data_IF_193064967762
#
_entry.id   IF_193064967762
#
_cell.length_a   1.000
_cell.length_b   1.000
_cell.length_c   1.000
_cell.angle_alpha   90.00
_cell.angle_beta   90.00
_cell.angle_gamma   90.00
#
_symmetry.space_group_name_H-M   'P 1'
#
loop_
_entity.id
_entity.type
_entity.pdbx_description
1 polymer ?
#
# COMPACT_ATOMS: atom_id res chain seq x y z
N UNK A 1 26.96 -19.34 19.50
CA UNK A 1 25.66 -18.21 19.16
C UNK A 1 25.96 -17.20 20.34
N UNK A 2 26.53 -16.11 19.68
CA UNK A 2 27.03 -14.79 20.56
C UNK A 2 25.55 -14.21 20.46
N UNK A 3 25.55 -14.02 22.10
CA UNK A 3 24.54 -13.49 22.87
C UNK A 3 25.07 -11.84 22.07
N UNK A 4 23.77 -11.47 21.93
CA UNK A 4 24.12 -9.60 20.61
C UNK A 4 23.58 -9.24 22.00
N UNK A 5 24.46 -8.18 22.67
CA UNK A 5 23.73 -7.09 23.92
C UNK A 5 22.65 -6.22 23.56
N UNK A 6 22.11 -5.82 24.06
CA UNK A 6 20.55 -4.82 23.98
C UNK A 6 21.04 -4.14 23.55
N UNK A 7 20.90 -2.65 22.28
CA UNK A 7 21.12 -1.84 22.08
C UNK A 7 21.34 -1.20 23.27
N UNK A 8 22.57 -0.11 23.50
CA UNK A 8 22.16 1.04 24.35
C UNK A 8 21.03 1.87 25.06
N UNK A 9 20.68 2.21 23.69
CA UNK A 9 19.25 3.12 24.12
C UNK A 9 18.46 2.32 25.12
N UNK A 10 17.92 1.05 23.98
CA UNK A 10 16.89 -0.38 24.61
C UNK A 10 17.00 -0.37 26.09
N UNK A 11 18.26 -0.24 26.68
CA UNK A 11 18.91 -1.06 27.72
C UNK A 11 18.70 -0.02 28.76
N UNK A 12 18.60 1.25 28.57
CA UNK A 12 19.11 2.54 29.45
C UNK A 12 17.33 3.23 29.56
N UNK A 13 16.42 2.44 28.81
CA UNK A 13 14.99 2.54 28.85
C UNK A 13 14.04 1.31 29.26
N UNK A 14 14.83 0.33 30.33
CA UNK A 14 14.48 -1.22 30.56
C UNK A 14 13.79 -1.77 29.67
N UNK A 15 14.32 -1.69 28.18
CA UNK A 15 13.70 -2.79 27.46
C UNK A 15 14.78 -4.29 27.37
N UNK A 16 13.86 -5.21 27.51
CA UNK A 16 14.67 -6.41 27.07
C UNK A 16 14.65 -7.08 26.24
N UNK A 17 15.69 -7.99 25.86
CA UNK A 17 15.29 -8.66 24.76
C UNK A 17 14.85 -9.99 24.83
N UNK A 18 13.39 -10.37 24.05
CA UNK A 18 12.99 -11.84 24.51
C UNK A 18 13.45 -12.63 23.06
N UNK A 19 13.60 -13.61 24.17
CA UNK A 19 14.18 -15.00 23.24
C UNK A 19 12.88 -15.51 21.72
N UNK A 20 13.03 -15.14 20.66
CA UNK A 20 12.35 -15.87 20.13
C UNK A 20 12.11 -17.56 20.24
N UNK A 21 11.38 -17.95 20.38
CA UNK A 21 11.66 -19.49 19.89
C UNK A 21 10.63 -19.96 18.96
N UNK A 22 10.66 -20.43 17.95
CA UNK A 22 10.43 -20.79 16.76
C UNK A 22 9.89 -22.54 17.29
N UNK A 23 8.53 -22.10 17.06
CA UNK A 23 7.36 -22.97 16.84
C UNK A 23 7.09 -23.12 15.89
N UNK A 24 7.43 -24.95 15.00
CA UNK A 24 7.14 -25.21 12.99
C UNK A 24 5.33 -24.89 13.26
N UNK A 25 4.71 -24.44 14.18
CA UNK A 25 3.26 -24.58 14.46
C UNK A 25 2.72 -23.01 13.99
N UNK A 26 3.85 -21.99 13.70
CA UNK A 26 3.11 -20.55 13.38
C UNK A 26 2.89 -20.17 12.08
N UNK A 27 1.70 -20.54 11.84
CA UNK A 27 1.08 -19.99 10.51
C UNK A 27 1.50 -18.99 9.57
N UNK A 28 2.32 -17.90 10.89
CA UNK A 28 3.21 -16.79 9.89
C UNK A 28 4.33 -16.88 10.12
N UNK A 29 5.38 -17.19 9.17
CA UNK A 29 7.06 -16.99 9.83
C UNK A 29 6.99 -15.66 9.65
N UNK A 30 8.21 -15.39 11.07
CA UNK A 30 8.23 -13.90 11.26
C UNK A 30 9.21 -13.37 10.07
N UNK A 31 8.30 -12.28 9.47
CA UNK A 31 8.70 -11.55 8.55
C UNK A 31 10.10 -10.86 7.95
N UNK A 32 11.37 -11.66 8.97
CA UNK A 32 12.80 -11.21 8.74
C UNK A 32 13.77 -11.86 8.64
N UNK A 33 13.45 -13.51 8.62
CA UNK A 33 14.34 -14.36 8.76
C UNK A 33 15.07 -14.24 9.75
N UNK A 34 16.14 -15.36 9.82
CA UNK A 34 16.91 -15.56 10.72
C UNK A 34 17.65 -14.84 12.19
N UNK A 35 17.75 -13.35 11.66
CA UNK A 35 18.77 -12.67 12.55
C UNK A 35 17.29 -11.13 13.03
N UNK A 36 16.30 -11.68 13.48
CA UNK A 36 15.27 -11.00 14.53
C UNK A 36 15.51 -10.89 15.51
N UNK A 37 15.72 -9.85 16.72
CA UNK A 37 15.55 -9.60 17.96
C UNK A 37 14.22 -9.01 18.32
N UNK A 38 13.34 -9.57 19.29
CA UNK A 38 12.43 -8.78 20.04
C UNK A 38 12.52 -8.28 21.26
N UNK A 39 12.02 -6.76 21.46
CA UNK A 39 12.48 -6.34 22.52
C UNK A 39 11.07 -5.54 23.03
N UNK A 40 11.07 -5.70 24.59
CA UNK A 40 9.83 -5.90 25.27
C UNK A 40 9.81 -4.65 26.46
N UNK A 41 8.77 -3.36 26.70
CA UNK A 41 9.11 -3.22 27.59
C UNK A 41 7.27 -3.07 27.86
N UNK A 42 6.82 -2.79 29.20
CA UNK A 42 5.36 -2.87 29.46
C UNK A 42 4.78 -1.77 29.34
N UNK A 43 5.19 -0.25 29.52
CA UNK A 43 4.54 0.66 29.08
C UNK A 43 4.75 1.18 27.21
N UNK A 44 5.14 0.38 26.84
CA UNK A 44 5.58 0.45 25.00
C UNK A 44 4.49 -0.35 24.38
N UNK A 45 3.42 0.27 24.28
CA UNK A 45 2.59 -0.56 23.39
C UNK A 45 2.14 0.21 22.80
N UNK A 46 1.28 -0.87 21.47
CA UNK A 46 0.53 -0.18 19.83
C UNK A 46 -0.42 0.05 20.22
N UNK A 47 -1.05 -0.16 21.64
CA UNK A 47 -3.16 0.27 22.05
C UNK A 47 -2.93 1.59 22.83
N UNK A 48 -1.48 1.45 23.86
CA UNK A 48 -1.39 2.38 24.93
C UNK A 48 -0.53 3.81 24.55
N UNK A 49 -0.27 4.33 23.64
CA UNK A 49 0.64 5.33 23.23
C UNK A 49 0.39 6.53 24.53
N UNK A 50 -0.45 6.34 24.50
CA UNK A 50 -0.74 7.96 26.16
C UNK A 50 0.36 6.97 27.63
N UNK A 51 0.74 6.21 27.44
CA UNK A 51 1.87 5.84 28.45
C UNK A 51 3.19 5.54 28.23
N UNK A 52 3.75 5.98 26.95
CA UNK A 52 5.06 6.00 26.54
C UNK A 52 5.54 6.89 27.65
N UNK A 53 5.12 8.12 27.88
CA UNK A 53 5.30 8.85 29.01
C UNK A 53 5.76 8.40 30.49
N UNK A 54 5.47 6.75 30.38
CA UNK A 54 6.36 6.28 31.73
C UNK A 54 7.44 5.43 31.39
N UNK A 55 8.09 5.23 30.41
CA UNK A 55 9.47 4.91 29.83
C UNK A 55 10.02 5.98 30.03
N UNK A 56 10.56 5.69 31.44
CA UNK A 56 11.95 6.31 32.05
C UNK A 56 13.33 5.99 31.77
N UNK A 57 14.02 7.00 31.76
CA UNK A 57 15.58 6.54 31.78
C UNK A 57 16.05 6.00 32.96
N UNK A 58 16.39 5.12 33.43
CA UNK A 58 17.18 4.11 34.17
C UNK A 58 18.15 5.75 34.64
N UNK A 59 18.30 5.76 35.72
CA UNK A 59 19.53 7.02 36.85
C UNK A 59 20.51 6.52 36.61
N UNK A 60 21.45 6.67 35.97
CA UNK A 60 23.05 6.17 36.09
C UNK A 60 23.29 6.86 37.59
N UNK A 61 23.07 5.42 38.83
CA UNK A 61 23.52 5.97 40.03
C UNK A 61 25.20 6.35 39.72
N UNK A 62 25.62 7.55 39.83
CA UNK A 62 27.07 7.41 39.63
C UNK A 62 27.74 6.85 40.61
N UNK A 63 27.94 5.63 40.47
CA UNK A 63 29.41 5.57 41.34
C UNK A 63 30.97 6.38 40.87
N UNK A 64 30.52 6.98 41.44
CA UNK A 64 31.92 8.36 40.95
C UNK A 64 33.30 7.59 41.78
N UNK A 65 33.54 7.14 40.88
CA UNK A 65 35.18 7.27 41.10
C UNK A 65 35.95 7.58 39.93
N UNK A 66 36.66 8.87 40.76
CA UNK A 66 37.20 9.75 39.79
C UNK A 66 38.34 9.11 39.21
N UNK A 67 38.17 9.55 37.96
CA UNK A 67 39.57 9.83 37.26
C UNK A 67 39.62 10.56 36.57
N UNK A 68 40.17 11.90 36.75
CA UNK A 68 40.71 12.77 36.06
C UNK A 68 41.92 12.56 35.10
N UNK A 69 41.58 12.56 33.79
CA UNK A 69 42.53 13.25 32.62
C UNK A 69 42.37 13.07 31.38
N UNK A 70 42.42 13.68 30.76
CA UNK A 70 43.08 14.25 29.39
C UNK A 70 42.08 14.63 28.59
N UNK A 71 41.88 16.34 28.10
CA UNK A 71 42.08 16.76 27.02
C UNK A 71 43.11 16.52 26.12
N UNK A 72 42.70 15.83 25.04
CA UNK A 72 43.07 16.28 23.82
C UNK A 72 42.62 15.38 22.76
N UNK A 73 42.12 15.45 21.77
CA UNK A 73 41.55 15.34 20.08
C UNK A 73 39.82 15.54 20.20
N UNK A 74 39.52 16.63 19.52
CA UNK A 74 37.89 16.39 19.54
C UNK A 74 37.46 17.36 18.20
N UNK A 75 38.91 17.24 17.11
CA UNK A 75 38.31 17.98 15.92
C UNK A 75 38.53 16.55 14.70
N UNK A 76 39.27 15.66 14.56
CA UNK A 76 39.32 14.79 13.66
C UNK A 76 38.13 13.57 13.72
N UNK A 77 37.76 13.31 14.87
CA UNK A 77 36.30 12.81 15.01
C UNK A 77 35.15 13.25 14.88
N UNK A 78 35.01 14.48 14.21
CA UNK A 78 33.49 15.95 14.44
C UNK A 78 33.57 15.59 13.26
N UNK A 79 34.60 15.67 11.98
CA UNK A 79 34.44 15.36 10.72
C UNK A 79 34.00 14.20 10.00
N UNK A 80 34.34 13.55 10.21
CA UNK A 80 34.00 11.68 10.20
C UNK A 80 32.68 11.73 10.68
N UNK A 81 32.32 11.84 11.87
CA UNK A 81 30.92 11.57 12.08
C UNK A 81 30.01 13.14 11.27
N UNK A 82 30.15 13.73 11.06
CA UNK A 82 29.17 14.41 9.99
C UNK A 82 29.47 14.20 8.84
N UNK A 83 30.42 13.63 8.12
CA UNK A 83 30.64 13.14 6.42
C UNK A 83 29.47 11.51 6.52
N UNK A 84 29.58 10.76 7.82
CA UNK A 84 28.79 9.78 7.90
C UNK A 84 26.57 10.19 8.52
N UNK A 85 26.75 11.31 9.27
CA UNK A 85 25.32 11.56 8.61
C UNK A 85 24.96 12.10 7.71
N UNK A 86 25.83 13.02 7.05
CA UNK A 86 25.49 13.82 5.40
C UNK A 86 25.27 12.37 4.23
N UNK A 87 26.25 11.05 4.51
CA UNK A 87 25.88 10.46 3.37
C UNK A 87 24.60 9.69 4.27
N UNK A 88 23.95 9.16 5.18
CA UNK A 88 23.12 8.37 5.94
C UNK A 88 21.56 9.33 5.44
N UNK A 89 21.73 10.59 5.55
CA UNK A 89 20.95 11.72 5.22
C UNK A 89 20.65 11.22 3.70
N UNK A 90 21.78 11.62 2.84
CA UNK A 90 21.56 11.23 1.37
C UNK A 90 20.93 10.12 0.88
N UNK A 91 21.74 8.67 1.61
CA UNK A 91 20.88 7.89 1.31
C UNK A 91 19.23 7.40 1.56
N UNK A 92 19.07 8.01 3.30
CA UNK A 92 17.99 8.02 3.16
C UNK A 92 16.92 8.94 2.30
N UNK A 93 17.07 10.02 1.77
CA UNK A 93 17.02 10.92 0.68
C UNK A 93 16.58 9.79 -0.63
N UNK A 94 17.31 9.26 -0.85
CA UNK A 94 17.63 8.54 -2.45
C UNK A 94 16.46 7.46 -1.99
N UNK A 95 16.32 6.89 -1.13
CA UNK A 95 15.58 5.52 -0.20
C UNK A 95 13.74 5.83 -0.80
N UNK A 96 14.02 6.76 0.10
CA UNK A 96 12.26 7.86 0.19
C UNK A 96 12.14 8.50 -1.11
N UNK A 97 12.61 9.20 -1.81
CA UNK A 97 12.51 9.30 -3.17
C UNK A 97 11.89 8.34 -4.01
N UNK A 98 12.92 7.14 -3.96
CA UNK A 98 12.38 6.05 -4.52
C UNK A 98 11.38 5.09 -4.01
N UNK A 99 11.12 5.30 -2.96
CA UNK A 99 9.75 4.51 -2.28
C UNK A 99 8.84 5.43 -3.54
N UNK A 100 8.71 6.83 -2.87
CA UNK A 100 7.63 7.28 -3.52
C UNK A 100 7.65 7.04 -4.53
N UNK A 101 8.45 6.75 -5.59
CA UNK A 101 8.39 6.71 -7.57
C UNK A 101 7.45 5.97 -7.55
N UNK A 102 8.08 4.53 -6.91
CA UNK A 102 7.40 2.98 -6.58
C UNK A 102 5.47 3.24 -6.37
N UNK A 103 5.41 3.82 -5.25
CA UNK A 103 4.01 3.87 -4.70
C UNK A 103 3.61 4.84 -5.86
N UNK A 104 4.40 5.76 -6.71
CA UNK A 104 3.50 6.67 -8.07
C UNK A 104 2.87 5.43 -9.26
N UNK A 105 4.18 4.79 -9.11
CA UNK A 105 4.11 3.41 -10.46
C UNK A 105 3.02 2.66 -9.73
N UNK A 106 2.92 1.88 -8.99
CA UNK A 106 1.88 0.72 -8.56
C UNK A 106 0.41 1.64 -8.07
N UNK A 107 0.54 2.48 -8.03
CA UNK A 107 -0.85 3.62 -7.81
C UNK A 107 -1.51 3.76 -9.64
N UNK A 108 -0.43 4.23 -10.50
CA UNK A 108 -1.05 4.25 -11.88
C UNK A 108 -1.17 2.77 -12.21
N UNK A 109 -0.74 1.83 -12.11
CA UNK A 109 -1.02 0.12 -12.32
C UNK A 109 -2.17 -0.15 -12.22
N UNK A 110 -2.54 0.09 -10.84
CA UNK A 110 -3.96 -0.57 -9.90
C UNK A 110 -4.94 0.39 -11.00
N UNK A 111 -4.82 2.02 -10.96
CA UNK A 111 -5.73 2.60 -11.79
C UNK A 111 -6.04 1.96 -13.65
N UNK A 112 -5.02 1.45 -14.20
CA UNK A 112 -5.18 0.16 -15.38
C UNK A 112 -5.72 -0.54 -14.70
N UNK A 113 -5.43 -1.45 -14.01
CA UNK A 113 -6.50 -3.03 -13.65
C UNK A 113 -7.84 -2.86 -13.38
N UNK A 114 -7.89 -1.50 -12.42
CA UNK A 114 -9.16 -0.90 -12.35
C UNK A 114 -10.00 -0.82 -13.71
N UNK A 115 -9.67 0.22 -14.83
CA UNK A 115 -10.21 0.56 -15.84
C UNK A 115 -10.37 -0.80 -16.92
N UNK A 116 -9.29 -2.25 -16.64
CA UNK A 116 -9.12 -3.31 -17.67
C UNK A 116 -10.88 -4.49 -16.80
N UNK A 117 -10.97 -4.43 -15.30
CA UNK A 117 -11.97 -4.83 -14.98
C UNK A 117 -13.09 -4.15 -15.10
N UNK A 118 -13.23 -3.48 -15.54
CA UNK A 118 -14.56 -2.41 -15.49
C UNK A 118 -15.02 -3.10 -17.22
N UNK A 119 -13.96 -2.91 -17.72
CA UNK A 119 -14.41 -2.92 -19.41
C UNK A 119 -14.82 -4.68 -19.61
N UNK A 120 -13.87 -5.80 -18.49
CA UNK A 120 -14.41 -6.80 -18.47
C UNK A 120 -15.81 -7.21 -17.98
N UNK A 121 -16.35 -6.34 -16.80
CA UNK A 121 -16.90 -6.67 -16.22
C UNK A 121 -18.74 -6.12 -17.32
N UNK A 122 -18.00 -4.87 -17.83
CA UNK A 122 -19.02 -4.43 -18.94
C UNK A 122 -19.49 -5.36 -19.93
N UNK A 123 -18.18 -5.92 -20.59
CA UNK A 123 -18.52 -7.67 -21.60
C UNK A 123 -19.31 -8.05 -21.18
N UNK A 124 -18.94 -8.69 -19.62
CA UNK A 124 -19.68 -10.02 -19.81
C UNK A 124 -21.28 -9.60 -18.95
N UNK A 125 -21.75 -8.11 -18.84
CA UNK A 125 -22.69 -7.95 -18.87
C UNK A 125 -23.69 -7.97 -20.47
N UNK A 126 -22.99 -7.28 -21.18
CA UNK A 126 -23.76 -7.21 -22.47
C UNK A 126 -23.89 -8.62 -23.16
N UNK A 127 -22.94 -9.91 -22.37
CA UNK A 127 -22.49 -10.86 -22.99
C UNK A 127 -24.82 -11.73 -22.40
N UNK A 128 -24.59 -11.05 -21.11
CA UNK A 128 -25.46 -11.83 -20.31
C UNK A 128 -26.80 -11.18 -21.10
N UNK A 129 -26.60 -10.37 -21.25
CA UNK A 129 -27.83 -9.29 -22.10
C UNK A 129 -28.82 -10.16 -23.41
N UNK A 130 -26.93 -10.39 -23.97
CA UNK A 130 -27.65 -10.96 -25.44
C UNK A 130 -28.30 -12.42 -25.49
N UNK A 131 -27.37 -12.83 -24.40
CA UNK A 131 -28.34 -14.43 -24.25
C UNK A 131 -29.57 -14.30 -23.87
N UNK A 132 -29.91 -13.54 -22.58
CA UNK A 132 -31.54 -13.43 -22.41
C UNK A 132 -31.79 -13.42 -23.29
N UNK A 133 -31.63 -12.32 -24.41
CA UNK A 133 -32.52 -12.01 -25.38
C UNK A 133 -32.65 -12.55 -26.14
N UNK A 134 -31.60 -13.83 -26.44
CA UNK A 134 -32.15 -15.46 -27.50
C UNK A 134 -32.56 -16.42 -26.70
N UNK A 135 -32.75 -16.31 -25.71
CA UNK A 135 -33.34 -17.31 -24.86
C UNK A 135 -34.81 -16.57 -24.89
N UNK A 136 -35.29 -15.48 -24.99
CA UNK A 136 -36.83 -15.14 -25.19
C UNK A 136 -37.18 -15.14 -26.42
N UNK A 137 -36.62 -15.94 -27.67
CA UNK A 137 -36.88 -16.20 -29.34
C UNK A 137 -38.39 -17.55 -29.08
N UNK A 138 -39.65 -16.88 -29.10
CA UNK A 138 -39.95 -18.38 -29.09
C UNK A 138 -40.00 -19.11 -30.25
N UNK A 139 -39.83 -19.98 -29.47
CA UNK A 139 -39.94 -21.22 -30.28
C UNK A 139 -41.68 -21.44 -30.63
N UNK A 140 -42.21 -21.05 -31.64
CA UNK A 140 -43.05 -21.35 -32.76
C UNK A 140 -43.33 -22.41 -33.02
N UNK A 141 -43.35 -23.63 -32.05
CA UNK A 141 -43.59 -25.02 -32.58
C UNK A 141 -45.23 -25.01 -32.71
N UNK A 142 -45.80 -25.32 -33.47
CA UNK A 142 -46.99 -26.44 -33.65
C UNK A 142 -47.97 -26.11 -33.82
N UNK A 143 -49.12 -25.45 -34.56
CA UNK A 143 -50.70 -25.62 -34.99
C UNK A 143 -50.61 -26.05 -36.33
N UNK A 144 -51.54 -27.30 -36.93
CA UNK A 144 -51.91 -27.60 -37.99
C UNK A 144 -52.97 -26.81 -38.44
N UNK A 145 -53.07 -27.24 -39.98
CA UNK A 145 -54.39 -26.93 -40.61
C UNK A 145 -54.18 -25.79 -41.62
N UNK A 146 -54.04 -25.57 -42.88
CA UNK A 146 -55.24 -25.88 -44.02
C UNK A 146 -55.66 -24.22 -44.52
N UNK A 147 -54.59 -23.69 -45.55
CA UNK A 147 -55.88 -22.82 -46.33
C UNK A 147 -56.05 -21.70 -46.16
N UNK A 148 -55.86 -21.12 -47.68
CA UNK A 148 -56.03 -19.50 -48.26
C UNK A 148 -55.25 -18.60 -47.87
N UNK A 149 -54.65 -17.79 -49.13
CA UNK A 149 -54.86 -16.75 -49.57
C UNK A 149 -54.97 -15.49 -48.61
N UNK A 150 -54.21 -14.60 -48.80
CA UNK A 150 -54.13 -13.24 -48.87
C UNK A 150 -53.14 -12.69 -48.42
N UNK A 151 -52.77 -11.25 -49.09
CA UNK A 151 -52.11 -10.13 -48.95
C UNK A 151 -52.22 -9.48 -47.58
N UNK A 152 -51.17 -9.03 -47.16
CA UNK A 152 -51.99 -7.41 -46.04
C UNK A 152 -50.30 -7.39 -46.01
N UNK A 153 -49.66 -5.70 -46.42
CA UNK A 153 -48.81 -4.98 -46.05
C UNK A 153 -48.48 -4.54 -44.36
N UNK A 154 -48.00 -4.91 -43.76
CA UNK A 154 -47.65 -3.98 -42.59
C UNK A 154 -46.17 -3.81 -42.07
N UNK A 155 -45.93 -2.02 -42.40
CA UNK A 155 -45.13 -1.48 -42.23
C UNK A 155 -44.08 -1.86 -40.41
N UNK A 156 -43.56 -2.24 -40.30
CA UNK A 156 -42.97 -1.74 -38.71
C UNK A 156 -41.11 -0.89 -39.42
N UNK A 157 -41.46 0.38 -38.38
CA UNK A 157 -40.23 1.45 -38.62
C UNK A 157 -39.32 1.08 -37.59
N UNK A 158 -38.24 0.88 -38.39
CA UNK A 158 -36.82 0.33 -37.99
C UNK A 158 -36.18 1.94 -37.41
N UNK A 159 -36.70 2.46 -36.02
CA UNK A 159 -35.92 3.56 -35.48
C UNK A 159 -34.55 3.12 -35.33
N UNK A 160 -33.72 3.28 -35.66
CA UNK A 160 -32.15 3.61 -35.77
C UNK A 160 -31.82 4.43 -34.48
N UNK A 161 -31.35 4.14 -33.54
CA UNK A 161 -31.24 5.00 -32.08
C UNK A 161 -29.90 5.51 -32.22
N UNK A 162 -29.52 6.29 -33.11
CA UNK A 162 -27.97 7.24 -33.18
C UNK A 162 -27.78 7.74 -31.62
N UNK A 163 -26.39 6.86 -31.09
CA UNK A 163 -26.08 6.92 -29.42
C UNK A 163 -25.01 8.25 -30.41
N UNK A 164 -25.20 9.41 -29.77
CA UNK A 164 -24.16 10.33 -30.52
C UNK A 164 -23.07 10.35 -29.03
N UNK A 165 -21.84 10.21 -29.64
CA UNK A 165 -20.61 9.62 -29.00
C UNK A 165 -19.92 11.15 -28.33
N UNK A 166 -20.47 11.69 -27.12
CA UNK A 166 -19.64 13.02 -26.57
C UNK A 166 -18.42 12.72 -25.88
N UNK A 167 -16.95 12.65 -26.52
CA UNK A 167 -15.88 12.85 -26.26
C UNK A 167 -15.78 14.35 -25.79
N UNK A 168 -16.62 14.98 -24.71
CA UNK A 168 -15.92 15.78 -24.24
C UNK A 168 -15.15 15.90 -23.52
N UNK A 169 -13.60 16.04 -24.35
CA UNK A 169 -12.11 16.54 -23.74
C UNK A 169 -11.61 17.42 -22.68
N UNK A 170 -12.03 16.86 -21.07
CA UNK A 170 -11.62 17.82 -19.90
C UNK A 170 -10.37 18.10 -19.99
N UNK A 171 -9.52 18.86 -20.60
CA UNK A 171 -7.91 19.04 -20.70
C UNK A 171 -8.17 19.56 -19.38
N UNK A 172 -7.07 19.94 -18.61
CA UNK A 172 -6.96 20.42 -17.32
C UNK A 172 -5.87 21.70 -17.74
N UNK A 173 -6.15 22.84 -17.41
CA UNK A 173 -5.38 24.19 -17.28
C UNK A 173 -5.03 24.38 -15.80
N UNK A 174 -3.88 24.67 -14.98
CA UNK A 174 -3.52 25.74 -14.08
C UNK A 174 -3.45 26.75 -14.16
N UNK A 175 -4.30 28.16 -13.73
CA UNK A 175 -3.49 29.37 -13.71
C UNK A 175 -3.09 29.59 -12.57
N UNK A 176 -1.43 30.05 -12.35
CA UNK A 176 -0.84 30.19 -11.68
C UNK A 176 -0.93 31.93 -11.04
N UNK A 177 -1.49 31.73 -9.78
CA UNK A 177 -1.45 33.40 -9.04
C UNK A 177 -0.78 33.70 -8.70
N UNK A 178 -0.30 35.00 -9.35
CA UNK A 178 1.08 35.92 -8.90
C UNK A 178 0.72 37.21 -8.16
N UNK A 179 0.95 37.00 -7.19
CA UNK A 179 0.91 38.04 -6.00
C UNK A 179 1.70 39.01 -6.60
N UNK A 180 1.82 40.57 -6.65
CA UNK A 180 2.21 41.44 -5.92
C UNK A 180 1.95 42.20 -4.79
#
# INVERSE_FOLDING_TARGET
MRSVAVPPQLNKYDFWEIKITFTPTSTVPPSGGSLQWEFHHPYFRADTMFEVDNVKQKKLTSSTTDTSKINETCTTKVVERTEDILNCLMTHQIQTSSALNKLVEESANLCIELDQAYIQLNRQQIRIDLLLNQSISPKEDSSKDKTTHSNNKSQVMSESNTYYLNNSTSSSTLVAKTKE
#
